data_IF_207414543289
#
_entry.id   IF_207414543289
#
_cell.length_a   1.000
_cell.length_b   1.000
_cell.length_c   1.000
_cell.angle_alpha   90.00
_cell.angle_beta   90.00
_cell.angle_gamma   90.00
#
_symmetry.space_group_name_H-M   'P 1'
#
loop_
_entity.id
_entity.type
_entity.pdbx_description
1 polymer ?
#
# COMPACT_ATOMS: atom_id res chain seq x y z
N UNK A 1 -7.65 -5.53 30.01
CA UNK A 1 -8.17 -4.36 29.67
C UNK A 1 -7.83 -4.47 28.13
N UNK A 2 -8.85 -3.18 28.32
CA UNK A 2 -9.39 -2.85 26.26
C UNK A 2 -8.01 -1.96 25.50
N UNK A 3 -6.99 -1.24 26.69
CA UNK A 3 -6.19 -0.46 26.41
C UNK A 3 -4.96 -1.18 26.22
N UNK A 4 -4.57 -2.49 26.87
CA UNK A 4 -3.39 -3.56 26.73
C UNK A 4 -4.09 -4.05 25.60
N UNK A 5 -4.72 -4.98 25.19
CA UNK A 5 -5.55 -5.46 24.05
C UNK A 5 -4.68 -4.63 22.97
N UNK A 6 -5.09 -3.29 22.90
CA UNK A 6 -5.17 -2.54 21.81
C UNK A 6 -3.48 -2.53 21.57
N UNK A 7 -2.53 -2.33 22.62
CA UNK A 7 -1.03 -1.35 22.57
C UNK A 7 -0.40 -3.38 22.13
N UNK A 8 -1.16 -4.06 22.85
CA UNK A 8 -0.30 -5.56 22.00
C UNK A 8 -0.50 -5.67 20.94
N UNK A 9 -1.97 -5.48 19.97
CA UNK A 9 -2.21 -5.43 18.75
C UNK A 9 -1.13 -4.67 17.56
N UNK A 10 -1.06 -3.48 18.72
CA UNK A 10 0.16 -2.25 17.75
C UNK A 10 1.19 -2.97 17.61
N UNK A 11 2.07 -3.72 18.85
CA UNK A 11 3.28 -4.39 18.45
C UNK A 11 3.24 -4.88 17.13
N UNK A 12 2.34 -5.77 16.68
CA UNK A 12 2.44 -6.14 15.17
C UNK A 12 2.59 -5.33 14.37
N UNK A 13 2.28 -3.84 14.41
CA UNK A 13 2.50 -3.01 13.68
C UNK A 13 3.50 -2.09 13.49
N UNK A 14 4.36 -1.95 14.20
CA UNK A 14 5.34 -1.36 14.64
C UNK A 14 6.60 -1.55 13.72
N UNK A 15 7.04 -0.59 13.04
CA UNK A 15 8.29 -1.08 11.77
C UNK A 15 9.74 -0.40 12.82
N UNK A 16 10.61 -0.88 11.74
CA UNK A 16 11.92 -1.21 12.38
C UNK A 16 12.72 0.43 12.37
N UNK A 17 11.87 1.33 11.44
CA UNK A 17 11.95 2.50 11.44
C UNK A 17 11.47 4.06 12.45
N UNK A 18 10.75 2.90 13.63
CA UNK A 18 10.47 3.58 14.44
C UNK A 18 8.80 4.20 14.31
N UNK A 19 8.46 4.02 13.31
CA UNK A 19 6.81 4.03 12.88
C UNK A 19 5.95 3.09 13.11
N UNK A 20 4.84 3.23 13.25
CA UNK A 20 3.37 2.69 12.88
C UNK A 20 3.12 2.07 11.48
N UNK A 21 2.81 0.97 11.35
CA UNK A 21 2.24 0.73 10.00
C UNK A 21 0.79 1.27 9.99
N UNK A 22 -0.06 2.43 8.89
CA UNK A 22 -0.66 2.65 9.18
C UNK A 22 -1.40 2.90 7.44
N UNK A 23 -1.56 1.90 6.64
CA UNK A 23 -1.86 1.54 5.42
C UNK A 23 -3.05 0.92 5.44
N UNK A 24 -3.42 0.47 6.57
CA UNK A 24 -5.02 0.06 6.51
C UNK A 24 -5.96 0.72 7.41
N UNK A 25 -5.05 2.22 7.66
CA UNK A 25 -6.32 3.32 7.97
C UNK A 25 -7.20 3.76 7.30
N UNK A 26 -8.32 4.05 8.16
CA UNK A 26 -9.46 4.79 7.55
C UNK A 26 -9.45 6.51 7.74
N UNK A 27 -8.45 6.88 8.47
CA UNK A 27 -8.34 8.54 8.37
C UNK A 27 -7.78 9.46 7.15
N UNK A 28 -7.93 10.66 7.36
CA UNK A 28 -7.53 11.29 6.33
C UNK A 28 -5.95 11.10 6.20
N UNK A 29 -5.27 11.28 7.10
CA UNK A 29 -3.83 11.17 6.46
C UNK A 29 -2.84 9.80 6.91
N UNK A 30 -3.53 9.28 5.95
CA UNK A 30 -3.25 7.69 5.33
C UNK A 30 -2.38 7.78 4.89
N UNK A 31 -1.55 8.39 4.10
CA UNK A 31 -0.37 8.75 3.34
C UNK A 31 0.72 9.28 4.11
N UNK A 32 0.86 9.60 5.18
CA UNK A 32 1.83 10.27 6.34
C UNK A 32 2.32 8.99 7.18
N UNK A 33 3.96 8.93 6.84
CA UNK A 33 4.56 8.04 8.32
C UNK A 33 3.26 8.51 9.73
N UNK A 34 3.35 7.61 10.31
CA UNK A 34 3.00 7.96 11.94
C UNK A 34 4.23 7.66 13.27
N UNK A 35 4.93 8.60 13.76
CA UNK A 35 5.77 8.04 14.76
C UNK A 35 5.41 7.26 15.91
N UNK A 36 5.94 6.43 16.09
CA UNK A 36 5.76 5.19 17.44
C UNK A 36 5.76 6.45 18.92
N UNK A 37 6.56 7.29 18.85
CA UNK A 37 6.46 8.43 19.97
C UNK A 37 5.38 8.66 20.57
N UNK A 38 3.98 8.91 20.24
CA UNK A 38 2.54 9.06 20.85
C UNK A 38 2.47 7.87 21.73
N UNK A 39 3.31 6.92 21.21
CA UNK A 39 2.37 5.58 22.31
C UNK A 39 3.46 5.27 23.50
N UNK A 40 4.80 5.74 23.41
CA UNK A 40 5.52 5.97 24.70
C UNK A 40 4.82 5.85 25.84
N UNK A 41 4.64 7.04 26.25
CA UNK A 41 3.74 6.84 27.69
C UNK A 41 3.33 5.64 27.97
N UNK A 42 1.95 5.39 27.18
CA UNK A 42 1.18 4.29 27.07
C UNK A 42 2.14 2.50 27.23
N UNK A 43 3.27 2.62 26.50
CA UNK A 43 3.84 1.43 26.29
C UNK A 43 4.88 1.39 27.77
N UNK A 44 5.30 2.21 28.29
CA UNK A 44 6.32 2.63 29.30
C UNK A 44 5.36 2.16 30.89
N UNK A 45 4.00 3.03 30.69
CA UNK A 45 3.54 2.61 31.85
C UNK A 45 3.03 1.27 32.29
N UNK A 46 2.50 0.79 31.04
CA UNK A 46 1.93 -0.86 31.28
C UNK A 46 3.45 -1.76 31.12
N UNK A 47 4.71 -1.40 30.68
CA UNK A 47 5.58 -2.46 30.85
C UNK A 47 6.07 -2.14 32.89
N UNK A 48 5.65 -0.93 33.48
CA UNK A 48 6.51 -1.22 34.59
C UNK A 48 5.15 -1.62 35.31
N UNK A 49 4.27 -1.80 35.29
CA UNK A 49 2.37 -1.84 35.37
C UNK A 49 2.80 -3.44 35.84
N UNK A 50 2.66 -4.30 34.55
CA UNK A 50 2.85 -6.00 34.41
C UNK A 50 4.44 -6.49 34.49
N UNK A 51 5.52 -5.95 34.52
CA UNK A 51 6.96 -6.60 33.59
C UNK A 51 7.00 -6.85 32.48
N UNK A 52 5.87 -6.44 31.68
CA UNK A 52 6.43 -6.97 30.36
C UNK A 52 7.30 -6.17 29.68
N UNK A 53 8.68 -7.07 29.33
CA UNK A 53 9.77 -7.06 28.46
C UNK A 53 9.43 -6.37 27.10
N UNK A 54 8.35 -7.06 26.37
CA UNK A 54 8.20 -6.60 24.48
C UNK A 54 7.39 -5.14 24.64
N UNK A 55 6.85 -4.41 26.34
CA UNK A 55 6.07 -3.51 26.11
C UNK A 55 7.28 -2.42 26.15
N UNK A 56 8.15 -2.51 27.22
CA UNK A 56 9.76 -1.87 27.42
C UNK A 56 10.24 -1.72 26.29
N UNK A 57 10.40 -2.94 25.11
CA UNK A 57 11.29 -2.59 23.78
C UNK A 57 10.63 -1.58 23.05
N UNK A 58 8.92 -1.57 23.38
CA UNK A 58 8.61 -0.83 22.17
C UNK A 58 8.30 0.41 22.61
N UNK A 59 8.80 0.92 24.27
CA UNK A 59 9.35 2.25 24.42
C UNK A 59 10.28 2.41 24.40
N UNK A 60 11.47 1.67 24.56
CA UNK A 60 12.88 2.28 24.20
C UNK A 60 12.90 2.72 22.87
N UNK A 61 12.24 1.66 21.57
CA UNK A 61 12.30 2.20 20.34
C UNK A 61 11.52 3.66 20.30
N UNK A 62 10.18 3.57 20.97
CA UNK A 62 9.77 4.84 20.95
C UNK A 62 10.17 6.35 21.22
N UNK A 63 11.30 6.13 21.91
CA UNK A 63 12.46 7.28 22.75
C UNK A 63 13.78 7.33 21.74
N UNK A 64 13.98 6.49 21.15
CA UNK A 64 14.89 6.43 20.62
C UNK A 64 15.58 7.92 19.68
N UNK A 65 14.55 7.97 19.03
CA UNK A 65 15.19 9.15 18.09
C UNK A 65 14.61 10.88 18.86
N UNK A 66 14.50 10.76 20.25
CA UNK A 66 14.25 11.76 20.88
C UNK A 66 12.90 12.20 20.77
N UNK A 67 12.45 12.89 22.05
CA UNK A 67 10.57 12.75 22.39
C UNK A 67 10.65 14.21 22.17
N UNK A 68 9.72 14.49 21.02
CA UNK A 68 8.90 16.03 20.73
C UNK A 68 7.61 15.91 21.25
N UNK A 69 7.43 15.88 22.47
CA UNK A 69 6.19 15.99 22.95
C UNK A 69 6.03 16.97 24.47
N UNK A 70 5.43 18.18 24.24
CA UNK A 70 5.20 19.09 24.95
C UNK A 70 4.68 18.05 26.83
N UNK A 71 3.31 17.63 26.00
CA UNK A 71 2.05 17.30 26.78
C UNK A 71 3.18 16.10 27.39
N UNK A 72 3.89 15.24 27.13
CA UNK A 72 4.55 14.29 27.94
C UNK A 72 5.42 14.52 29.44
N UNK A 73 5.57 15.76 29.62
CA UNK A 73 6.15 16.81 30.53
C UNK A 73 4.88 16.78 31.90
N UNK A 74 3.71 17.25 31.19
CA UNK A 74 2.33 17.28 32.31
C UNK A 74 1.74 15.32 32.34
N UNK A 75 1.70 14.62 31.27
CA UNK A 75 1.70 12.96 31.92
C UNK A 75 2.57 12.55 32.88
N UNK A 76 3.76 12.83 32.57
CA UNK A 76 4.72 12.91 33.77
C UNK A 76 4.60 13.32 35.15
N UNK A 77 4.10 14.33 34.85
CA UNK A 77 3.65 15.35 36.34
C UNK A 77 2.41 14.87 37.28
N UNK A 78 1.36 14.38 36.42
CA UNK A 78 0.35 13.43 36.73
C UNK A 78 0.46 12.23 37.18
N UNK A 79 1.57 11.76 36.42
CA UNK A 79 1.63 10.40 36.34
C UNK A 79 3.08 9.95 36.32
N UNK A 80 3.68 10.14 38.33
CA UNK A 80 4.93 9.96 38.09
C UNK A 80 5.56 8.80 38.49
N UNK A 81 4.82 7.58 37.96
CA UNK A 81 5.31 6.32 37.88
C UNK A 81 5.81 6.18 36.19
N UNK A 82 5.16 7.31 35.72
CA UNK A 82 6.48 7.17 34.11
C UNK A 82 7.89 7.16 34.54
N UNK A 83 8.02 7.80 35.75
CA UNK A 83 9.70 7.84 36.17
C UNK A 83 10.31 6.90 36.34
N UNK A 84 9.79 6.05 36.86
CA UNK A 84 10.06 4.68 37.19
C UNK A 84 11.53 3.78 35.90
N UNK A 85 12.29 3.09 36.81
CA UNK A 85 12.82 2.08 35.53
C UNK A 85 12.14 1.33 35.20
N UNK A 86 12.71 1.22 33.85
CA UNK A 86 11.86 -0.11 32.90
C UNK A 86 12.10 -1.19 33.01
N UNK A 87 11.25 -2.10 33.17
CA UNK A 87 12.12 -3.37 33.13
C UNK A 87 12.90 -3.65 32.14
N UNK A 88 13.60 -4.77 31.97
CA UNK A 88 14.37 -5.34 31.02
C UNK A 88 13.50 -6.07 29.65
N UNK A 89 13.95 -5.26 28.24
CA UNK A 89 13.17 -5.62 27.94
C UNK A 89 13.40 -7.06 27.22
N UNK A 90 12.68 -7.70 26.27
CA UNK A 90 12.46 -8.59 25.87
C UNK A 90 12.96 -8.91 24.35
N UNK A 91 14.13 -9.93 24.60
CA UNK A 91 14.94 -9.96 22.88
C UNK A 91 13.59 -10.18 21.91
N UNK A 92 13.72 -9.54 20.93
CA UNK A 92 12.70 -9.56 19.44
C UNK A 92 12.63 -11.30 19.03
N UNK A 93 11.62 -12.02 18.72
CA UNK A 93 11.44 -13.43 18.16
C UNK A 93 11.33 -12.95 16.74
N UNK A 94 12.42 -13.35 15.91
CA UNK A 94 11.85 -13.28 14.65
C UNK A 94 12.86 -14.70 14.25
N UNK A 95 11.85 -15.06 12.95
CA UNK A 95 11.15 -14.46 11.95
C UNK A 95 9.81 -14.48 12.90
N UNK A 96 8.46 -13.79 12.75
CA UNK A 96 7.44 -13.43 13.26
C UNK A 96 6.92 -13.09 11.86
N UNK A 97 5.31 -14.09 12.15
CA UNK A 97 4.30 -13.82 11.26
C UNK A 97 2.89 -13.28 11.52
N UNK A 98 2.25 -12.27 10.68
CA UNK A 98 1.34 -11.79 11.38
C UNK A 98 0.14 -11.49 10.26
N UNK A 99 -1.41 -12.41 10.74
CA UNK A 99 -1.90 -12.05 9.72
C UNK A 99 -3.15 -11.42 10.76
N UNK A 100 -4.42 -10.36 10.17
CA UNK A 100 -4.98 -9.58 10.44
C UNK A 100 -6.44 -9.29 9.62
N UNK A 101 -7.29 -10.74 10.25
CA UNK A 101 -8.01 -10.64 9.04
C UNK A 101 -9.22 -9.65 8.32
N UNK A 102 -9.63 -9.04 9.98
CA UNK A 102 -10.63 -7.95 10.23
C UNK A 102 -9.91 -6.64 8.95
N UNK A 103 -8.27 -6.50 9.02
CA UNK A 103 -8.03 -5.07 7.83
C UNK A 103 -7.42 -5.77 6.48
N UNK A 104 -7.41 -7.24 7.02
CA UNK A 104 -6.72 -8.04 5.27
C UNK A 104 -5.21 -7.52 4.82
N UNK A 105 -4.51 -7.26 6.53
CA UNK A 105 -2.77 -7.23 6.52
C UNK A 105 -2.33 -8.03 6.81
N UNK A 106 -1.17 -8.60 5.56
CA UNK A 106 -0.57 -9.47 6.78
C UNK A 106 1.06 -9.07 6.60
N UNK A 107 1.66 -9.02 7.55
CA UNK A 107 3.40 -8.61 8.00
C UNK A 107 4.00 -9.83 8.42
N UNK A 108 5.14 -10.01 7.80
CA UNK A 108 6.33 -10.83 7.86
C UNK A 108 7.78 -9.85 8.45
N UNK A 109 8.10 -10.36 9.66
CA UNK A 109 9.37 -9.16 9.85
C UNK A 109 10.27 -11.03 10.17
N UNK A 110 11.66 -10.51 9.69
CA UNK A 110 12.58 -11.07 10.06
C UNK A 110 13.79 -10.66 10.37
N UNK A 111 15.08 -10.88 10.92
CA UNK A 111 16.33 -9.72 10.88
C UNK A 111 16.55 -8.91 9.02
N UNK A 112 16.32 -9.77 8.14
CA UNK A 112 16.69 -8.86 7.07
C UNK A 112 15.72 -7.98 6.48
N UNK A 113 14.32 -8.29 6.88
CA UNK A 113 13.42 -7.44 5.90
C UNK A 113 11.88 -7.55 6.65
N UNK A 114 11.36 -5.98 6.56
CA UNK A 114 9.95 -6.44 7.71
C UNK A 114 8.98 -6.28 5.76
N UNK A 115 8.64 -7.09 5.78
CA UNK A 115 7.46 -6.88 4.73
C UNK A 115 5.93 -6.76 5.12
N UNK A 116 5.05 -6.12 4.62
CA UNK A 116 3.72 -5.80 4.68
C UNK A 116 3.33 -6.00 3.60
N UNK A 117 1.71 -6.51 3.25
CA UNK A 117 0.76 -6.91 2.25
C UNK A 117 -0.90 -6.57 2.69
N UNK A 118 -0.85 -5.95 2.03
CA UNK A 118 -2.47 -5.26 2.25
C UNK A 118 -3.64 -5.51 1.36
N UNK A 119 -4.71 -5.90 1.84
CA UNK A 119 -5.46 -6.15 0.68
C UNK A 119 -7.22 -5.73 1.05
N UNK A 120 -7.21 -4.67 2.65
CA UNK A 120 -8.28 -4.30 2.56
C UNK A 120 -8.69 -2.75 1.94
N UNK A 121 -9.91 -3.04 1.35
CA UNK A 121 -9.93 -1.78 1.15
C UNK A 121 -11.54 -1.23 1.06
N UNK A 122 -11.84 -0.53 1.59
CA UNK A 122 -13.58 -0.29 1.33
C UNK A 122 -14.21 0.50 0.18
N UNK A 123 -13.37 0.82 -1.18
CA UNK A 123 -13.47 1.43 -2.31
C UNK A 123 -14.28 0.36 -3.12
N UNK A 124 -13.83 -0.73 -3.34
CA UNK A 124 -14.44 -1.64 -4.02
C UNK A 124 -15.96 -1.88 -3.49
N UNK A 125 -16.65 -1.93 -2.33
CA UNK A 125 -18.08 -1.61 -1.93
C UNK A 125 -18.87 -0.76 -2.35
N UNK A 126 -18.06 0.49 -2.03
CA UNK A 126 -18.49 1.79 -1.48
C UNK A 126 -18.18 2.31 -3.38
N UNK A 127 -17.39 2.56 -4.38
CA UNK A 127 -17.04 2.99 -5.97
C UNK A 127 -16.56 4.24 -5.38
N UNK A 128 -16.12 4.67 -4.38
CA UNK A 128 -15.70 6.22 -3.83
C UNK A 128 -14.68 6.16 -2.82
N UNK A 129 -14.08 7.33 -2.92
CA UNK A 129 -13.02 8.01 -2.57
C UNK A 129 -13.73 8.69 -1.09
N UNK A 130 -13.65 8.79 0.15
CA UNK A 130 -14.04 9.51 1.19
C UNK A 130 -14.10 9.41 2.58
N UNK A 131 -13.36 10.03 3.74
CA UNK A 131 -12.92 10.64 4.84
C UNK A 131 -13.67 9.52 5.24
N UNK A 132 -13.11 8.46 6.17
CA UNK A 132 -13.54 7.28 7.11
C UNK A 132 -13.43 6.03 6.35
N UNK A 133 -12.84 6.00 4.78
CA UNK A 133 -12.86 5.11 4.06
C UNK A 133 -11.36 4.46 4.01
N UNK A 134 -10.97 2.85 3.35
CA UNK A 134 -9.84 2.33 3.54
C UNK A 134 -9.58 2.19 2.06
N UNK A 135 -8.86 3.75 1.29
CA UNK A 135 -8.68 4.09 0.32
C UNK A 135 -7.38 4.21 -0.52
N UNK A 136 -6.26 3.80 0.20
CA UNK A 136 -4.83 3.71 -0.11
C UNK A 136 -4.95 2.86 -0.76
N UNK A 137 -4.02 3.02 -2.09
CA UNK A 137 -4.19 1.74 -3.43
C UNK A 137 -2.65 0.98 -2.77
N UNK A 138 -1.49 1.30 -1.98
CA UNK A 138 -0.47 0.29 -1.80
C UNK A 138 -0.95 -0.60 -0.97
N UNK A 139 -0.74 -1.72 -1.97
CA UNK A 139 -0.92 -3.30 -1.34
C UNK A 139 0.48 -4.11 -1.14
N UNK A 140 1.42 -3.25 -0.81
CA UNK A 140 2.77 -3.91 -0.59
C UNK A 140 3.54 -2.55 -0.14
N UNK A 141 4.35 -2.86 0.62
CA UNK A 141 5.53 -1.72 1.47
C UNK A 141 6.67 -3.05 1.98
N UNK A 142 7.71 -2.90 2.10
CA UNK A 142 8.75 -3.58 2.58
C UNK A 142 10.35 -2.60 3.16
N UNK A 143 10.40 -2.53 4.41
CA UNK A 143 11.21 -2.08 4.89
C UNK A 143 12.49 -3.09 4.82
N UNK A 144 13.62 -2.62 4.65
CA UNK A 144 15.55 -2.68 4.58
C UNK A 144 16.45 -1.89 5.22
N UNK A 145 16.62 -1.88 6.55
CA UNK A 145 16.92 -0.66 7.42
C UNK A 145 16.63 0.24 6.81
N UNK A 146 17.69 1.33 6.20
CA UNK A 146 17.02 2.60 5.50
C UNK A 146 17.07 2.56 4.20
N UNK A 147 17.36 1.54 3.32
CA UNK A 147 16.17 1.06 2.19
C UNK A 147 15.00 0.70 2.49
N UNK A 148 13.96 1.92 1.87
CA UNK A 148 12.45 1.26 2.30
C UNK A 148 11.48 1.39 0.75
N UNK A 149 10.65 0.72 0.68
CA UNK A 149 9.95 0.54 -0.20
C UNK A 149 8.48 1.00 -0.05
N UNK A 150 8.54 2.27 0.09
CA UNK A 150 6.98 2.81 0.91
C UNK A 150 6.01 2.25 -0.08
N UNK A 151 5.83 1.99 -0.92
CA UNK A 151 4.74 1.56 -2.12
C UNK A 151 4.75 0.62 -3.09
N UNK A 152 3.94 -0.45 -2.90
CA UNK A 152 3.81 -1.20 -4.42
C UNK A 152 2.27 -0.97 -4.40
N UNK A 153 1.81 0.10 -6.12
CA UNK A 153 0.73 0.04 -6.75
C UNK A 153 0.86 0.06 -8.08
N UNK A 154 -1.14 -0.63 -8.38
CA UNK A 154 -0.97 -1.07 -9.91
C UNK A 154 -1.98 -0.10 -10.32
N UNK A 155 -1.80 0.81 -11.36
CA UNK A 155 -2.36 1.61 -12.16
C UNK A 155 -2.76 0.99 -13.17
N UNK A 156 -4.17 1.44 -14.03
CA UNK A 156 -5.03 0.77 -15.04
C UNK A 156 -5.47 1.82 -15.95
N UNK A 157 -5.65 2.03 -17.32
CA UNK A 157 -6.05 3.07 -17.81
C UNK A 157 -8.30 2.46 -17.89
N UNK A 158 -8.33 1.70 -16.96
CA UNK A 158 -9.94 1.21 -17.22
C UNK A 158 -11.30 1.88 -16.53
N UNK A 159 -11.36 2.88 -17.96
CA UNK A 159 -12.33 3.75 -17.44
C UNK A 159 -12.30 4.58 -16.59
N UNK A 160 -10.77 5.48 -15.95
CA UNK A 160 -10.81 5.94 -15.14
C UNK A 160 -11.03 5.36 -13.61
N UNK A 161 -10.91 3.36 -13.42
CA UNK A 161 -11.48 3.63 -12.17
C UNK A 161 -10.73 3.89 -11.19
N UNK A 162 -9.61 4.14 -11.78
CA UNK A 162 -7.81 4.71 -11.19
C UNK A 162 -7.59 2.51 -10.38
N UNK A 163 -6.11 2.87 -9.54
CA UNK A 163 -5.67 1.84 -9.25
C UNK A 163 -6.11 0.75 -8.90
N UNK A 164 -5.42 -0.21 -8.28
CA UNK A 164 -5.49 -1.62 -8.06
C UNK A 164 -6.07 -1.84 -6.11
N UNK A 165 -7.08 -1.74 -6.14
CA UNK A 165 -7.93 -2.15 -4.97
C UNK A 165 -8.34 -3.45 -4.43
N UNK A 166 -7.68 -4.11 -3.77
CA UNK A 166 -8.23 -5.51 -4.23
C UNK A 166 -10.01 -5.53 -3.46
N UNK A 167 -10.40 -5.98 -3.78
CA UNK A 167 -12.22 -6.50 -3.17
C UNK A 167 -11.69 -7.37 -2.12
N UNK A 168 -10.87 -8.60 -2.62
CA UNK A 168 -10.84 -9.73 -1.72
C UNK A 168 -9.04 -10.20 -1.44
N UNK A 169 -9.05 -10.72 -0.32
CA UNK A 169 -7.78 -11.11 0.52
C UNK A 169 -7.94 -12.51 0.72
N UNK A 170 -7.48 -13.68 -0.33
CA UNK A 170 -7.02 -14.97 0.66
C UNK A 170 -6.27 -15.12 0.80
N UNK A 171 -5.82 -16.13 1.70
CA UNK A 171 -4.93 -16.55 2.92
C UNK A 171 -4.98 -18.02 1.66
N UNK A 172 -3.78 -18.59 1.23
CA UNK A 172 -3.46 -19.37 -0.09
C UNK A 172 -2.33 -20.56 0.61
N UNK A 173 -1.56 -20.14 1.82
CA UNK A 173 -0.72 -21.05 2.67
C UNK A 173 -0.26 -19.98 3.73
N UNK A 174 0.31 -20.53 4.98
CA UNK A 174 0.81 -19.39 6.55
C UNK A 174 1.30 -18.10 5.72
N UNK A 175 2.33 -17.70 4.58
CA UNK A 175 2.94 -16.28 4.16
C UNK A 175 2.43 -16.19 2.72
N UNK A 176 1.46 -16.67 2.47
CA UNK A 176 1.25 -16.92 0.75
C UNK A 176 -0.69 -16.06 1.01
N UNK A 177 -0.18 -15.38 -0.04
CA UNK A 177 -1.89 -14.49 0.11
C UNK A 177 -2.41 -14.25 -1.65
N UNK A 178 -3.49 -14.67 -1.72
CA UNK A 178 -4.26 -13.53 -2.94
C UNK A 178 -5.12 -12.64 -3.08
N UNK A 179 -4.61 -11.22 -3.77
CA UNK A 179 -5.48 -10.54 -3.97
C UNK A 179 -6.19 -10.28 -4.89
N UNK A 180 -7.27 -9.90 -5.18
CA UNK A 180 -7.93 -10.17 -6.15
C UNK A 180 -9.12 -8.69 -6.01
N UNK A 181 -8.84 -7.85 -7.57
CA UNK A 181 -10.28 -7.42 -7.80
C UNK A 181 -10.70 -7.33 -9.48
N UNK A 182 -11.77 -7.45 -9.40
CA UNK A 182 -12.82 -7.07 -10.62
C UNK A 182 -13.80 -6.10 -10.99
N UNK A 183 -13.06 -5.09 -11.99
CA UNK A 183 -13.79 -4.20 -12.22
C UNK A 183 -14.69 -4.13 -13.62
N UNK A 184 -15.79 -3.72 -13.24
CA UNK A 184 -16.79 -3.42 -14.57
C UNK A 184 -17.47 -2.33 -14.62
N UNK A 185 -17.17 -2.03 -16.06
CA UNK A 185 -18.12 -0.69 -16.81
C UNK A 185 -18.82 -1.62 -17.86
N UNK A 186 -19.52 -0.42 -18.30
CA UNK A 186 -20.58 -0.45 -19.94
C UNK A 186 -20.39 0.48 -20.73
N UNK A 187 -20.35 0.01 -22.04
CA UNK A 187 -20.92 0.98 -22.85
C UNK A 187 -22.46 0.73 -23.28
N UNK A 188 -22.94 2.11 -22.97
CA UNK A 188 -24.53 1.81 -23.20
C UNK A 188 -25.13 2.45 -24.62
N UNK A 189 -25.72 1.97 -24.81
CA UNK A 189 -26.42 1.73 -25.86
C UNK A 189 -27.71 2.50 -26.09
N UNK A 190 -28.64 2.85 -27.15
CA UNK A 190 -29.38 3.79 -27.55
C UNK A 190 -30.29 3.65 -26.63
N UNK A 191 -31.15 4.87 -26.18
CA UNK A 191 -32.32 4.40 -25.46
C UNK A 191 -33.30 4.11 -25.92
N UNK A 192 -34.41 3.48 -25.89
CA UNK A 192 -35.50 2.20 -26.79
C UNK A 192 -36.21 3.69 -27.39
N UNK A 193 -36.62 3.48 -28.04
CA UNK A 193 -38.00 4.53 -28.62
C UNK A 193 -38.88 4.90 -28.00
N UNK A 194 -39.60 4.26 -27.15
CA UNK A 194 -40.79 4.13 -26.65
C UNK A 194 -40.26 4.70 -25.30
N UNK A 195 -39.21 4.95 -24.68
CA UNK A 195 -38.98 5.73 -23.33
C UNK A 195 -38.10 7.18 -23.72
N UNK A 196 -38.21 7.25 -25.12
CA UNK A 196 -37.57 8.88 -25.76
C UNK A 196 -38.70 9.54 -25.13
N UNK A 197 -38.11 10.63 -24.77
CA UNK A 197 -39.20 12.09 -24.61
C UNK A 197 -38.55 12.97 -25.49
N UNK A 198 -39.54 13.74 -26.05
CA UNK A 198 -39.33 14.72 -27.01
C UNK A 198 -38.28 16.01 -26.37
N UNK A 199 -38.88 16.18 -25.16
CA UNK A 199 -37.92 17.52 -24.76
C UNK A 199 -36.73 17.38 -24.06
N UNK A 200 -36.47 15.67 -24.64
CA UNK A 200 -35.15 15.20 -23.33
C UNK A 200 -34.90 15.60 -22.44
N UNK A 201 -35.77 15.73 -21.51
CA UNK A 201 -35.75 15.76 -19.93
C UNK A 201 -35.83 14.51 -19.50
N UNK A 202 -34.70 13.80 -19.09
CA UNK A 202 -34.88 12.80 -17.78
C UNK A 202 -34.27 13.17 -16.71
N UNK A 203 -34.30 12.66 -15.73
CA UNK A 203 -34.06 12.39 -14.52
C UNK A 203 -32.12 12.76 -14.49
N UNK A 204 -32.12 13.32 -13.79
CA UNK A 204 -30.49 12.97 -13.17
C UNK A 204 -30.22 11.88 -12.66
N UNK A 205 -29.37 11.08 -13.01
CA UNK A 205 -29.01 9.93 -12.05
C UNK A 205 -27.48 9.65 -11.68
N UNK A 206 -27.05 9.25 -11.13
CA UNK A 206 -25.41 8.74 -10.96
C UNK A 206 -25.42 7.12 -10.95
N UNK A 207 -24.77 7.04 -12.23
CA UNK A 207 -24.49 5.27 -12.16
C UNK A 207 -23.50 5.35 -11.60
N UNK A 208 -22.39 6.14 -10.79
CA UNK A 208 -21.41 5.10 -10.19
C UNK A 208 -20.09 5.76 -10.52
N UNK A 209 -20.03 5.88 -11.81
CA UNK A 209 -18.68 6.65 -12.59
C UNK A 209 -18.83 7.86 -12.72
N UNK A 210 -20.24 8.40 -13.36
CA UNK A 210 -20.58 9.36 -13.71
C UNK A 210 -22.32 9.65 -13.75
N UNK A 211 -22.68 11.51 -13.07
CA UNK A 211 -23.75 12.04 -13.23
C UNK A 211 -24.05 12.58 -14.38
N UNK A 212 -25.57 11.79 -14.91
CA UNK A 212 -25.85 12.34 -15.72
C UNK A 212 -27.55 12.30 -15.94
N UNK A 213 -28.24 13.08 -16.72
CA UNK A 213 -29.30 13.34 -17.15
C UNK A 213 -29.90 12.53 -18.35
N UNK A 214 -29.04 11.43 -18.77
CA UNK A 214 -29.06 10.67 -20.09
C UNK A 214 -30.09 9.28 -19.99
N UNK A 215 -30.59 8.80 -18.49
CA UNK A 215 -31.89 7.73 -18.56
C UNK A 215 -30.40 6.90 -18.92
N UNK A 216 -29.51 6.82 -17.97
CA UNK A 216 -29.21 5.09 -18.11
C UNK A 216 -29.13 3.80 -17.74
N UNK A 217 -29.77 3.75 -16.94
CA UNK A 217 -30.71 3.20 -16.05
C UNK A 217 -31.66 2.09 -16.91
N UNK A 218 -31.77 3.33 -17.73
CA UNK A 218 -32.96 2.48 -18.77
C UNK A 218 -32.15 2.08 -20.18
N UNK A 219 -31.48 2.34 -20.48
CA UNK A 219 -30.36 1.80 -21.64
C UNK A 219 -29.75 0.51 -21.81
N UNK A 220 -30.14 -0.32 -23.12
CA UNK A 220 -29.35 -1.56 -22.38
C UNK A 220 -27.87 -1.78 -22.73
N UNK A 221 -27.00 -2.25 -22.01
CA UNK A 221 -25.77 -1.51 -21.19
C UNK A 221 -24.81 -3.10 -22.24
N UNK A 222 -23.41 -2.77 -22.50
CA UNK A 222 -22.73 -4.08 -22.91
C UNK A 222 -21.53 -4.02 -22.40
N UNK A 223 -21.50 -4.75 -20.64
CA UNK A 223 -20.41 -4.87 -20.16
C UNK A 223 -18.87 -5.36 -20.48
N UNK A 224 -18.11 -4.85 -19.43
CA UNK A 224 -16.74 -4.93 -20.26
C UNK A 224 -16.25 -4.93 -18.66
N UNK A 225 -15.54 -6.13 -18.13
CA UNK A 225 -14.75 -6.15 -16.77
C UNK A 225 -13.23 -6.61 -17.33
N UNK A 226 -12.57 -6.29 -16.23
CA UNK A 226 -11.22 -6.20 -15.95
C UNK A 226 -10.76 -7.04 -14.66
N UNK A 227 -9.82 -7.63 -14.88
CA UNK A 227 -9.21 -8.73 -13.35
C UNK A 227 -7.95 -8.67 -12.75
N UNK A 228 -7.85 -8.25 -12.01
CA UNK A 228 -6.53 -7.99 -11.46
C UNK A 228 -5.80 -8.99 -10.23
N UNK A 229 -5.23 -9.70 -10.64
CA UNK A 229 -5.26 -10.82 -9.53
C UNK A 229 -3.28 -10.82 -8.73
N UNK A 230 -2.85 -10.36 -7.63
CA UNK A 230 -1.96 -10.34 -6.98
C UNK A 230 -1.78 -11.67 -6.41
N UNK A 231 -0.67 -12.53 -6.32
CA UNK A 231 -0.04 -13.76 -5.61
C UNK A 231 0.72 -13.16 -5.10
N UNK A 232 0.95 -13.07 -3.28
CA UNK A 232 2.32 -12.90 -2.81
C UNK A 232 2.51 -14.07 -2.07
N UNK A 233 3.70 -13.89 -1.94
CA UNK A 233 4.93 -14.72 -1.23
C UNK A 233 6.02 -14.08 -0.08
N UNK A 234 5.61 -14.08 0.88
CA UNK A 234 6.48 -13.45 1.91
C UNK A 234 7.41 -14.34 2.49
N UNK A 235 9.00 -13.48 1.75
CA UNK A 235 10.32 -14.39 2.29
C UNK A 235 10.38 -13.14 3.46
N UNK A 236 11.55 -14.16 3.76
CA UNK A 236 13.07 -13.61 5.01
C UNK A 236 13.52 -12.49 4.55
N UNK A 237 13.99 -12.45 3.33
CA UNK A 237 14.38 -11.62 2.44
C UNK A 237 13.84 -10.35 1.86
N UNK A 238 12.52 -10.74 1.64
CA UNK A 238 11.20 -9.65 1.30
C UNK A 238 10.50 -9.70 0.60
N UNK A 239 9.40 -10.26 -0.76
CA UNK A 239 8.49 -11.00 -0.85
C UNK A 239 8.76 -11.66 -2.46
N UNK A 240 7.67 -12.36 -3.02
CA UNK A 240 7.94 -13.02 -4.57
C UNK A 240 6.54 -12.54 -4.61
N UNK A 241 5.90 -11.64 -6.21
CA UNK A 241 4.93 -11.56 -6.80
C UNK A 241 4.46 -12.10 -7.91
N UNK A 242 3.31 -12.99 -8.17
CA UNK A 242 2.92 -13.29 -9.25
C UNK A 242 1.66 -12.40 -9.47
N UNK A 243 1.36 -11.29 -10.94
CA UNK A 243 0.60 -10.43 -11.19
C UNK A 243 -0.06 -11.21 -12.20
N UNK A 244 -1.70 -11.15 -12.61
CA UNK A 244 -2.40 -11.51 -13.57
C UNK A 244 -3.33 -10.31 -14.03
N UNK A 245 -3.39 -10.20 -14.91
CA UNK A 245 -3.67 -8.73 -15.51
C UNK A 245 -4.69 -9.08 -16.84
N UNK A 246 -6.29 -9.30 -16.48
CA UNK A 246 -7.03 -9.83 -17.74
C UNK A 246 -8.04 -8.87 -18.06
N UNK A 247 -8.59 -8.71 -19.19
CA UNK A 247 -9.68 -8.44 -19.90
C UNK A 247 -9.17 -7.86 -21.26
N UNK A 248 -9.89 -6.57 -21.46
CA UNK A 248 -9.64 -5.51 -22.48
C UNK A 248 -8.03 -5.30 -22.87
N UNK A 249 -7.66 -4.75 -23.83
CA UNK A 249 -6.22 -4.09 -23.73
C UNK A 249 -6.22 -2.39 -23.17
N UNK A 250 -5.35 -2.62 -22.31
CA UNK A 250 -6.08 -1.35 -21.48
C UNK A 250 -4.28 -0.72 -21.36
N UNK A 251 -3.75 0.44 -21.20
CA UNK A 251 -2.56 0.89 -20.42
C UNK A 251 -2.25 -0.01 -19.26
N UNK A 252 -0.93 -0.25 -18.42
CA UNK A 252 -1.08 -0.36 -17.16
C UNK A 252 0.41 -0.50 -16.39
N UNK A 253 0.41 0.39 -15.19
CA UNK A 253 2.12 0.93 -14.80
C UNK A 253 1.90 0.06 -13.21
N UNK A 254 2.64 -0.56 -12.93
CA UNK A 254 3.88 -1.33 -11.90
C UNK A 254 4.45 -0.13 -11.23
N UNK A 255 4.06 0.82 -9.91
CA UNK A 255 4.80 1.68 -9.52
C UNK A 255 5.67 1.17 -8.49
N UNK A 256 6.85 1.29 -7.83
CA UNK A 256 7.65 1.13 -6.88
C UNK A 256 8.20 2.43 -6.66
N UNK A 257 7.59 2.97 -5.08
CA UNK A 257 8.18 4.11 -4.88
C UNK A 257 8.87 3.54 -3.21
N UNK A 258 10.18 4.15 -3.48
CA UNK A 258 11.61 4.19 -2.82
C UNK A 258 11.43 5.64 -1.80
N UNK A 259 11.84 5.67 -0.19
CA UNK A 259 12.22 6.56 0.21
C UNK A 259 13.04 7.44 0.07
N UNK A 260 13.10 8.73 -0.53
CA UNK A 260 14.63 9.77 -0.32
C UNK A 260 15.01 9.18 0.42
N UNK A 261 16.34 9.04 -0.36
CA UNK A 261 17.66 8.64 0.76
C UNK A 261 18.70 8.06 -0.18
N UNK A 262 18.40 7.31 -1.47
CA UNK A 262 18.92 6.63 -2.12
C UNK A 262 18.68 7.04 -3.61
N UNK A 263 19.68 6.38 -4.59
CA UNK A 263 19.75 6.43 -5.93
C UNK A 263 19.11 4.97 -6.47
N UNK A 264 17.91 5.18 -7.53
CA UNK A 264 18.06 3.16 -8.16
C UNK A 264 19.10 2.86 -9.36
N UNK A 265 19.65 2.17 -9.25
CA UNK A 265 20.78 1.59 -10.29
C UNK A 265 20.12 0.77 -10.80
N UNK A 266 20.21 0.71 -12.24
CA UNK A 266 19.68 -0.57 -13.41
C UNK A 266 18.28 0.12 -13.77
N UNK A 267 17.63 0.85 -13.63
CA UNK A 267 16.86 1.75 -14.13
C UNK A 267 17.00 2.94 -14.68
N UNK A 268 15.90 3.23 -15.89
CA UNK A 268 16.31 4.81 -16.75
C UNK A 268 15.91 5.61 -15.77
N UNK A 269 16.03 6.56 -15.98
CA UNK A 269 15.68 8.36 -15.37
C UNK A 269 14.91 8.73 -16.46
N UNK A 270 13.66 8.99 -16.08
CA UNK A 270 12.19 8.98 -17.18
C UNK A 270 11.80 10.86 -16.77
N UNK A 271 12.27 11.39 -15.82
CA UNK A 271 12.53 12.97 -14.98
C UNK A 271 11.36 12.84 -13.63
N UNK A 272 11.52 13.73 -13.11
CA UNK A 272 10.14 14.10 -12.58
C UNK A 272 10.35 13.07 -10.67
N UNK A 273 11.86 12.63 -10.04
CA UNK A 273 12.09 11.26 -9.48
C UNK A 273 11.20 10.12 -10.41
N UNK A 274 10.96 9.91 -11.45
CA UNK A 274 10.53 8.89 -11.93
C UNK A 274 11.75 8.38 -12.75
N UNK A 275 11.30 6.93 -13.34
CA UNK A 275 12.51 6.21 -13.49
C UNK A 275 11.65 4.78 -14.11
N UNK A 276 12.09 4.53 -15.52
CA UNK A 276 11.79 3.23 -16.22
C UNK A 276 12.71 1.94 -15.95
N UNK A 277 11.91 0.83 -15.33
CA UNK A 277 12.32 -0.40 -14.74
C UNK A 277 12.15 -1.32 -16.22
N UNK A 278 13.23 -1.66 -16.82
CA UNK A 278 13.49 -2.63 -17.86
C UNK A 278 13.44 -4.00 -17.92
N UNK A 279 13.38 -4.64 -18.58
CA UNK A 279 13.91 -6.47 -18.31
C UNK A 279 14.49 -6.70 -17.51
N UNK A 280 15.87 -5.64 -17.13
CA UNK A 280 16.86 -5.93 -16.25
C UNK A 280 16.40 -5.84 -14.67
N UNK A 281 17.36 -6.57 -13.70
CA UNK A 281 17.39 -5.70 -12.09
C UNK A 281 17.75 -4.70 -11.95
N UNK A 282 16.55 -4.10 -11.05
CA UNK A 282 17.35 -2.91 -10.67
C UNK A 282 17.66 -3.11 -9.13
N UNK A 283 18.56 -2.25 -8.69
CA UNK A 283 18.79 -2.01 -6.97
C UNK A 283 18.33 -0.61 -6.43
N UNK A 284 17.87 -0.34 -5.05
CA UNK A 284 17.99 1.10 -4.52
C UNK A 284 18.89 0.81 -3.40
N UNK A 285 19.42 1.48 -3.10
CA UNK A 285 20.45 0.91 -1.85
C UNK A 285 20.78 2.70 -1.06
N UNK A 286 20.60 2.98 0.57
CA UNK A 286 20.70 3.78 1.09
C UNK A 286 21.71 3.54 2.08
N UNK A 287 22.93 3.69 2.06
CA UNK A 287 24.56 3.51 2.71
C UNK A 287 24.76 2.16 2.83
N UNK A 288 24.34 1.43 3.42
CA UNK A 288 24.51 0.05 3.11
C UNK A 288 23.31 -1.28 2.94
N UNK A 289 22.28 -0.71 3.32
CA UNK A 289 20.90 -1.36 3.16
C UNK A 289 20.41 -1.09 1.63
N UNK A 290 20.05 -2.29 0.74
CA UNK A 290 19.72 -2.50 -0.31
C UNK A 290 18.25 -3.10 -0.39
N UNK A 291 17.84 -2.86 -1.40
CA UNK A 291 16.28 -2.97 -1.95
C UNK A 291 16.66 -3.23 -3.39
N UNK A 292 16.81 -5.05 -4.03
CA UNK A 292 16.47 -5.13 -5.32
C UNK A 292 15.45 -5.33 -5.67
N UNK A 293 15.03 -5.32 -7.15
CA UNK A 293 13.91 -5.73 -7.97
C UNK A 293 14.19 -6.24 -8.75
N UNK A 294 13.45 -7.90 -9.08
CA UNK A 294 13.67 -8.07 -10.67
C UNK A 294 12.49 -8.42 -10.97
N UNK A 295 11.98 -8.11 -12.49
CA UNK A 295 10.51 -8.36 -12.88
C UNK A 295 10.81 -9.14 -14.23
N UNK A 296 10.03 -10.16 -14.64
CA UNK A 296 9.82 -10.64 -15.92
C UNK A 296 8.60 -11.03 -16.41
N UNK A 297 8.23 -10.97 -17.37
CA UNK A 297 7.11 -10.76 -18.10
C UNK A 297 7.29 -12.45 -19.02
N UNK A 298 5.92 -13.16 -17.87
CA UNK A 298 5.89 -14.47 -18.52
C UNK A 298 4.93 -14.52 -19.69
N UNK A 299 3.73 -13.94 -19.98
CA UNK A 299 2.94 -13.54 -21.22
C UNK A 299 2.67 -12.40 -21.33
N UNK A 300 2.01 -12.09 -22.47
CA UNK A 300 1.52 -10.13 -22.57
C UNK A 300 2.35 -9.86 -23.72
N UNK A 301 2.41 -8.58 -23.78
CA UNK A 301 3.03 -7.63 -24.73
C UNK A 301 4.83 -7.02 -24.36
N UNK A 302 5.25 -7.16 -24.66
CA UNK A 302 6.74 -6.24 -24.12
C UNK A 302 6.66 -4.68 -23.28
N UNK A 303 7.21 -5.01 -22.03
CA UNK A 303 7.17 -3.45 -21.01
C UNK A 303 7.45 -2.39 -22.26
N UNK A 304 6.72 -1.28 -22.19
CA UNK A 304 6.68 0.13 -22.44
C UNK A 304 8.56 0.49 -21.88
N UNK A 305 8.56 1.26 -23.02
CA UNK A 305 10.24 2.01 -22.83
C UNK A 305 10.27 3.06 -22.37
N UNK A 306 11.60 3.73 -22.15
CA UNK A 306 11.49 5.02 -21.33
C UNK A 306 11.00 6.48 -22.15
N UNK A 307 10.68 5.87 -23.18
CA UNK A 307 9.98 7.12 -24.03
C UNK A 307 9.10 7.27 -24.12
N UNK A 308 8.23 5.99 -24.01
CA UNK A 308 6.64 5.98 -23.38
C UNK A 308 6.09 6.69 -22.53
N UNK A 309 6.36 7.59 -21.73
CA UNK A 309 5.77 8.05 -20.89
C UNK A 309 4.55 8.61 -20.53
N UNK A 310 3.66 8.66 -21.48
CA UNK A 310 2.22 8.32 -21.43
C UNK A 310 1.78 7.00 -20.95
N UNK A 311 2.33 5.44 -20.72
CA UNK A 311 2.05 4.74 -20.48
C UNK A 311 2.49 4.42 -18.56
N UNK A 312 3.67 4.59 -18.29
CA UNK A 312 4.47 4.96 -17.55
C UNK A 312 4.51 5.87 -16.75
N UNK A 313 2.83 5.62 -16.01
CA UNK A 313 2.71 7.01 -14.97
C UNK A 313 1.15 5.99 -14.09
N UNK A 314 1.58 6.50 -13.12
CA UNK A 314 -0.06 6.45 -12.57
C UNK A 314 -0.93 7.14 -12.46
N UNK A 315 -1.69 6.78 -12.46
CA UNK A 315 -3.16 7.24 -12.56
C UNK A 315 -4.64 6.90 -11.18
N UNK A 316 -4.73 8.17 -10.50
CA UNK A 316 -5.62 7.92 -9.38
C UNK A 316 -6.71 7.45 -9.86
N UNK A 317 -7.09 7.97 -10.84
CA UNK A 317 -8.60 7.37 -11.07
C UNK A 317 -9.50 8.47 -10.79
N UNK A 318 -10.82 8.80 -11.76
CA UNK A 318 -11.53 9.82 -11.63
C UNK A 318 -12.30 10.80 -10.35
N UNK A 319 -12.31 9.83 -9.02
CA UNK A 319 -12.54 10.38 -7.82
C UNK A 319 -11.56 11.62 -7.09
N UNK A 320 -10.50 11.22 -7.75
CA UNK A 320 -9.43 12.02 -7.57
C UNK A 320 -9.27 13.34 -8.55
N UNK A 321 -9.01 12.96 -10.06
CA UNK A 321 -8.33 13.98 -11.15
C UNK A 321 -10.03 15.29 -11.46
N UNK A 322 -11.39 14.34 -10.95
CA UNK A 322 -12.55 15.27 -11.58
C UNK A 322 -12.48 16.87 -10.63
N UNK A 323 -11.85 16.52 -9.54
CA UNK A 323 -11.25 17.50 -8.65
C UNK A 323 -9.97 18.85 -9.07
N UNK A 324 -9.44 17.91 -9.65
CA UNK A 324 -7.74 18.36 -9.64
C UNK A 324 -7.06 17.69 -8.61
N UNK A 325 -7.49 16.70 -8.00
CA UNK A 325 -6.72 16.23 -7.30
C UNK A 325 -5.50 14.40 -7.42
N UNK A 326 -4.87 14.18 -6.33
CA UNK A 326 -3.88 13.14 -6.64
C UNK A 326 -3.98 12.63 -5.01
N UNK A 327 -3.89 10.59 -5.31
CA UNK A 327 -2.82 10.22 -4.19
C UNK A 327 -1.70 9.38 -4.54
N UNK A 328 -1.12 10.32 -5.57
CA UNK A 328 0.01 10.21 -5.78
C UNK A 328 1.01 9.80 -4.94
N UNK A 329 2.23 9.14 -4.47
CA UNK A 329 3.45 8.70 -3.83
C UNK A 329 4.16 10.34 -4.45
N UNK A 330 5.15 10.31 -3.12
CA UNK A 330 6.37 10.96 -3.74
C UNK A 330 7.37 10.45 -3.63
N UNK A 331 9.13 10.56 -3.69
CA UNK A 331 9.92 10.08 -3.76
C UNK A 331 10.52 9.36 -4.95
N UNK A 332 11.18 8.17 -4.97
CA UNK A 332 11.97 7.81 -6.28
C UNK A 332 10.72 6.69 -6.55
N UNK A 333 10.45 6.63 -7.76
CA UNK A 333 9.00 6.12 -8.18
C UNK A 333 9.53 5.83 -9.16
N UNK A 334 9.71 4.42 -9.85
CA UNK A 334 10.17 3.34 -10.81
C UNK A 334 9.00 2.83 -11.04
N UNK A 335 8.75 2.25 -12.37
CA UNK A 335 7.52 2.10 -13.48
C UNK A 335 7.99 1.20 -13.74
N UNK A 336 7.37 -0.19 -14.02
CA UNK A 336 7.40 -1.11 -14.98
C UNK A 336 5.93 -0.66 -15.48
N UNK A 337 5.65 -0.71 -17.09
CA UNK A 337 4.37 -0.79 -17.56
C UNK A 337 4.31 -1.08 -19.21
N UNK A 338 3.09 -1.39 -19.33
CA UNK A 338 2.78 -1.48 -20.66
C UNK A 338 1.36 -1.69 -21.02
N UNK A 339 0.93 -2.73 -22.14
CA UNK A 339 -0.39 -2.86 -22.36
C UNK A 339 -0.88 -4.42 -21.96
N UNK A 340 -1.99 -4.65 -21.04
CA UNK A 340 -2.57 -5.63 -20.83
C UNK A 340 -3.07 -6.29 -22.19
N UNK A 341 -3.39 -7.49 -21.95
CA UNK A 341 -3.38 -8.41 -20.54
C UNK A 341 -2.51 -8.89 -20.59
N UNK A 342 -1.87 -8.94 -19.17
CA UNK A 342 -0.29 -9.17 -19.26
C UNK A 342 -0.30 -10.54 -17.59
N UNK A 343 1.02 -11.02 -17.86
CA UNK A 343 1.32 -11.74 -16.77
C UNK A 343 2.97 -11.34 -16.48
N UNK A 344 3.06 -11.53 -15.36
CA UNK A 344 4.45 -11.03 -14.61
C UNK A 344 4.58 -11.36 -13.58
N UNK A 345 5.88 -11.46 -13.18
CA UNK A 345 6.33 -12.11 -11.95
C UNK A 345 7.66 -11.02 -11.44
N UNK A 346 8.06 -10.47 -10.01
CA UNK A 346 8.73 -10.06 -9.54
C UNK A 346 9.57 -10.28 -8.02
N UNK A 347 10.64 -10.41 -8.06
CA UNK A 347 11.16 -10.52 -6.86
C UNK A 347 11.76 -9.13 -6.58
N UNK A 348 11.07 -9.26 -4.80
CA UNK A 348 11.75 -8.31 -4.12
C UNK A 348 12.70 -8.63 -3.12
N UNK A 349 13.78 -8.25 -3.10
CA UNK A 349 15.24 -8.97 -2.11
C UNK A 349 15.73 -7.56 -1.30
N UNK A 350 15.74 -8.10 -0.32
CA UNK A 350 16.66 -6.97 0.87
C UNK A 350 17.80 -7.85 1.07
N UNK A 351 18.77 -6.48 0.82
CA UNK A 351 19.94 -7.36 1.52
C UNK A 351 20.43 -6.20 3.12
N UNK A 352 20.79 -6.52 3.81
CA UNK A 352 21.30 -5.77 5.10
C UNK A 352 22.70 -6.54 5.40
N UNK A 353 23.81 -5.97 5.27
CA UNK A 353 24.86 -6.45 6.16
C UNK A 353 24.37 -6.87 7.61
N UNK A 354 25.02 -7.79 8.24
CA UNK A 354 24.80 -7.88 9.64
C UNK A 354 25.62 -6.82 9.80
N UNK A 355 25.28 -5.87 11.32
CA UNK A 355 25.61 -4.83 11.96
C UNK A 355 26.96 -5.15 12.47
N UNK A 356 27.82 -4.45 12.27
CA UNK A 356 29.09 -4.62 13.17
C UNK A 356 29.18 -4.25 14.05
N UNK A 357 29.14 -5.62 15.53
CA UNK A 357 29.04 -5.64 16.52
C UNK A 357 29.70 -4.74 17.53
#
# INVERSE_FOLDING_TARGET
>A
DAVERNLTATLDLIRPDGTVETVHSRRQDQKLPFPLWPYLPHYRLLAIRTGRGDFARAARLAAADGIDDPDLLAQTLLTPELCRALPAPDAEKLPRHRYLPTARLAAHASATAHTVVYGGSDVPEHRRIRSGLACNPTFLRLFAGAAVLDAVRLSRGFFDLGPFRAADMQQLADNRYRLTETLTAAYYRPLPPHLRRDDAAYRLVDEGRFSAAMAFPDRPRDEVSHTTQVEVDLRDDGADLRIDISGPRVPWALEFTFRPGGVPEGATPIGDGRWCLTTGPMTYRVGDDEIRVEADVEAGEPPAGPDQGDVLRYDPGQDYTVVGGTDATTGNRVYLGGHGPQRLTVALRARRPEPVV
#
